data_IF_400332008768
#
_entry.id   IF_400332008768
#
_cell.length_a   1.000
_cell.length_b   1.000
_cell.length_c   1.000
_cell.angle_alpha   90.00
_cell.angle_beta   90.00
_cell.angle_gamma   90.00
#
_symmetry.space_group_name_H-M   'P 1'
#
loop_
_entity.id
_entity.type
_entity.pdbx_description
1 polymer ?
#
# COMPACT_ATOMS: atom_id res chain seq x y z
N UNK A 1 -56.97 -30.94 26.86
CA UNK A 1 -57.15 -29.09 26.75
C UNK A 1 -56.06 -28.69 27.34
N UNK A 2 -55.60 -28.01 26.63
CA UNK A 2 -54.44 -26.74 26.65
C UNK A 2 -53.52 -26.76 27.48
N UNK A 3 -52.54 -27.26 26.93
CA UNK A 3 -51.48 -26.26 26.35
C UNK A 3 -50.89 -25.01 27.54
N UNK A 4 -50.15 -25.20 28.08
CA UNK A 4 -49.43 -23.57 28.86
C UNK A 4 -47.41 -24.12 29.11
N UNK A 5 -47.13 -24.27 27.54
CA UNK A 5 -45.71 -24.37 27.54
C UNK A 5 -44.98 -22.74 27.63
N UNK A 6 -44.67 -23.28 29.22
CA UNK A 6 -43.22 -22.28 28.90
C UNK A 6 -42.82 -20.90 28.31
N UNK A 7 -42.86 -19.81 29.46
CA UNK A 7 -43.10 -18.16 29.61
C UNK A 7 -41.94 -17.96 29.59
N UNK A 8 -40.79 -19.26 29.16
CA UNK A 8 -39.07 -19.07 29.31
C UNK A 8 -38.52 -19.51 28.85
N UNK A 9 -38.29 -19.18 27.23
CA UNK A 9 -36.79 -18.88 26.59
C UNK A 9 -37.07 -17.63 25.74
N UNK A 10 -37.41 -16.56 25.35
CA UNK A 10 -37.38 -15.71 24.77
C UNK A 10 -36.15 -14.87 24.74
N UNK A 11 -34.75 -15.89 24.99
CA UNK A 11 -33.18 -15.48 25.05
C UNK A 11 -32.94 -15.86 23.81
N UNK A 12 -33.14 -16.94 22.84
CA UNK A 12 -32.40 -17.09 21.54
C UNK A 12 -32.61 -16.77 20.28
N UNK A 13 -33.13 -15.55 20.99
CA UNK A 13 -33.60 -14.91 19.49
C UNK A 13 -33.53 -13.03 19.35
N UNK A 14 -32.34 -12.45 20.01
CA UNK A 14 -31.78 -11.74 19.84
C UNK A 14 -30.63 -11.65 18.62
N UNK A 15 -30.83 -11.84 17.32
CA UNK A 15 -30.18 -11.81 16.31
C UNK A 15 -28.58 -11.64 16.26
N UNK A 16 -28.54 -13.00 15.59
CA UNK A 16 -27.00 -12.89 14.78
C UNK A 16 -27.14 -11.66 13.91
N UNK A 17 -26.70 -10.16 14.76
CA UNK A 17 -25.86 -9.65 13.93
C UNK A 17 -24.54 -9.28 14.06
N UNK A 18 -23.70 -10.01 15.13
CA UNK A 18 -22.66 -9.67 14.87
C UNK A 18 -21.12 -10.51 13.65
N UNK A 19 -22.43 -10.52 12.27
CA UNK A 19 -21.61 -10.63 11.08
C UNK A 19 -21.11 -9.99 10.33
N UNK A 20 -19.81 -9.76 10.48
CA UNK A 20 -18.70 -8.87 9.50
C UNK A 20 -18.60 -7.51 10.01
N UNK A 21 -17.80 -6.94 11.27
CA UNK A 21 -16.69 -5.70 11.30
C UNK A 21 -16.13 -6.13 10.07
N UNK A 22 -16.55 -6.44 8.90
CA UNK A 22 -15.11 -6.04 8.00
C UNK A 22 -14.26 -4.93 8.07
N UNK A 23 -13.03 -5.27 9.00
CA UNK A 23 -12.40 -4.54 9.09
C UNK A 23 -11.93 -4.25 7.53
N UNK A 24 -12.55 -2.76 7.14
CA UNK A 24 -11.87 -2.51 6.41
C UNK A 24 -10.76 -1.40 6.23
N UNK A 25 -9.79 -2.47 6.27
CA UNK A 25 -8.36 -1.98 6.24
C UNK A 25 -7.81 -1.43 5.04
N UNK A 26 -7.40 0.14 5.07
CA UNK A 26 -6.81 0.92 4.38
C UNK A 26 -6.10 -0.01 2.87
N UNK A 27 -6.76 -0.45 2.16
CA UNK A 27 -6.50 -1.37 0.97
C UNK A 27 -5.36 -0.19 0.56
N UNK A 28 -3.99 0.31 0.77
CA UNK A 28 -3.28 1.15 -0.25
C UNK A 28 -3.13 -0.48 -1.10
N UNK A 29 -3.15 0.38 -2.47
CA UNK A 29 -2.61 -0.13 -3.38
C UNK A 29 -1.12 -0.78 -3.54
N UNK A 30 -1.06 -1.61 -3.67
CA UNK A 30 0.47 -2.51 -3.59
C UNK A 30 1.04 -2.02 -4.77
N UNK A 31 2.79 -2.41 -4.34
CA UNK A 31 3.25 -3.02 -6.39
C UNK A 31 2.76 -3.42 -6.83
N UNK A 32 2.39 -3.46 -7.72
CA UNK A 32 1.61 -4.47 -8.96
C UNK A 32 0.37 -4.96 -8.74
N UNK A 33 -0.40 -4.32 -7.48
CA UNK A 33 -1.79 -4.17 -7.27
C UNK A 33 -3.20 -3.27 -8.40
N UNK A 34 -4.42 -3.22 -8.27
CA UNK A 34 -5.33 -2.67 -8.95
C UNK A 34 -5.36 -1.67 -8.79
N UNK A 35 -5.69 -0.31 -9.47
CA UNK A 35 -6.10 1.57 -9.29
C UNK A 35 -7.25 0.46 -8.37
N UNK A 36 -7.94 -0.44 -8.52
CA UNK A 36 -9.73 0.02 -7.59
C UNK A 36 -9.51 -0.27 -5.99
N UNK A 37 -7.83 -0.56 -5.60
CA UNK A 37 -7.91 -0.61 -4.33
C UNK A 37 -7.48 0.74 -4.06
N UNK A 38 -6.71 1.72 -4.54
CA UNK A 38 -6.39 3.23 -4.81
C UNK A 38 -7.92 3.89 -4.38
N UNK A 39 -9.53 3.54 -4.99
CA UNK A 39 -10.41 4.97 -5.17
C UNK A 39 -11.06 4.23 -3.88
N UNK A 40 -10.76 3.21 -3.45
CA UNK A 40 -11.49 2.58 -2.02
C UNK A 40 -10.77 3.38 -0.73
N UNK A 41 -9.34 3.67 -0.72
CA UNK A 41 -8.80 4.22 -0.34
C UNK A 41 -9.04 5.98 -0.01
N UNK A 42 -9.11 6.55 -1.15
CA UNK A 42 -9.73 7.57 -1.13
C UNK A 42 -11.25 7.96 -0.84
N UNK A 43 -12.10 6.95 -0.57
CA UNK A 43 -13.15 7.09 -0.01
C UNK A 43 -13.26 7.02 1.79
N UNK A 44 -12.00 6.05 2.11
CA UNK A 44 -12.64 5.59 3.43
C UNK A 44 -11.37 6.47 4.17
N UNK A 45 -10.23 7.05 3.51
CA UNK A 45 -9.20 7.58 4.66
C UNK A 45 -9.47 9.39 5.05
N UNK A 46 -10.22 9.80 4.27
CA UNK A 46 -10.09 11.28 4.73
C UNK A 46 -8.73 12.02 4.46
N UNK A 47 -7.79 11.46 3.81
CA UNK A 47 -6.77 11.70 3.31
C UNK A 47 -6.68 12.69 2.55
N UNK A 48 -5.62 13.61 2.27
CA UNK A 48 -5.96 14.54 1.08
C UNK A 48 -5.40 13.49 0.17
N UNK A 49 -6.16 13.23 -0.42
CA UNK A 49 -5.23 11.82 -1.56
C UNK A 49 -5.63 12.93 -3.12
N UNK A 50 -4.34 12.98 -4.08
CA UNK A 50 -4.12 13.76 -4.45
C UNK A 50 -3.99 13.38 -6.17
N UNK A 51 -5.08 13.30 -7.20
CA UNK A 51 -4.44 11.85 -8.35
C UNK A 51 -4.10 13.51 -9.54
N UNK A 52 -2.58 13.18 -10.04
CA UNK A 52 -2.42 13.87 -11.14
C UNK A 52 -1.76 13.18 -12.53
N UNK A 53 -2.52 13.31 -13.47
CA UNK A 53 -2.36 12.71 -14.90
C UNK A 53 -0.68 13.27 -14.93
N UNK A 54 0.21 12.31 -15.47
CA UNK A 54 1.79 12.48 -16.14
C UNK A 54 1.47 11.57 -17.39
N UNK A 55 2.94 11.83 -18.41
CA UNK A 55 3.24 11.52 -19.55
C UNK A 55 3.34 10.06 -19.20
N UNK A 56 1.83 9.12 -19.92
CA UNK A 56 2.02 7.38 -19.43
C UNK A 56 1.81 6.98 -18.02
N UNK A 57 1.35 7.88 -17.42
CA UNK A 57 0.76 7.55 -15.96
C UNK A 57 0.34 8.20 -15.08
N UNK A 58 -0.85 8.11 -14.44
CA UNK A 58 -1.16 8.52 -12.89
C UNK A 58 -0.24 8.19 -11.65
N UNK A 59 -0.65 10.20 -11.28
CA UNK A 59 0.16 9.67 -9.71
C UNK A 59 -0.64 9.71 -8.69
N UNK A 60 -0.61 9.11 -7.62
CA UNK A 60 -1.80 9.26 -6.16
C UNK A 60 -0.78 9.32 -5.35
N UNK A 61 -0.79 10.69 -4.77
CA UNK A 61 -0.11 10.89 -3.70
C UNK A 61 -1.39 10.76 -2.13
N UNK A 62 -0.47 10.25 -0.92
CA UNK A 62 -1.16 10.27 -0.16
C UNK A 62 -0.07 10.80 1.23
N UNK A 63 -0.44 11.47 2.44
CA UNK A 63 0.45 11.70 3.28
C UNK A 63 -0.33 11.51 4.65
N UNK A 64 -0.17 9.68 4.95
CA UNK A 64 -0.70 9.73 6.60
C UNK A 64 0.21 10.33 7.82
N UNK A 65 -0.72 10.59 8.92
CA UNK A 65 -0.49 11.03 9.94
C UNK A 65 1.20 11.52 10.54
N UNK A 66 1.76 9.94 9.85
CA UNK A 66 3.20 9.85 10.39
C UNK A 66 3.99 11.00 9.02
N UNK A 67 3.07 12.31 8.54
CA UNK A 67 4.27 12.71 7.54
C UNK A 67 4.68 12.47 6.86
N UNK A 68 4.97 10.82 6.11
CA UNK A 68 5.55 10.81 5.22
C UNK A 68 4.76 10.66 3.67
N UNK A 69 5.10 11.38 2.93
CA UNK A 69 4.74 11.62 1.46
C UNK A 69 4.54 10.49 1.06
N UNK A 70 3.65 9.63 0.24
CA UNK A 70 3.87 8.30 -0.19
C UNK A 70 3.25 8.72 -1.82
N UNK A 71 3.48 8.15 -2.88
CA UNK A 71 2.67 8.45 -4.13
C UNK A 71 3.05 7.20 -4.91
N UNK A 72 1.99 6.91 -5.49
CA UNK A 72 1.43 5.39 -6.20
C UNK A 72 1.90 5.82 -7.81
N UNK A 73 2.34 5.10 -8.44
CA UNK A 73 2.28 5.44 -10.41
C UNK A 73 1.62 4.12 -10.78
N UNK A 74 0.55 5.04 -11.12
CA UNK A 74 -0.14 3.87 -12.22
C UNK A 74 0.05 3.88 -13.64
N UNK A 75 0.40 2.43 -14.13
CA UNK A 75 0.03 2.50 -15.36
C UNK A 75 -1.11 2.64 -16.09
N UNK A 76 -1.39 3.04 -17.71
CA UNK A 76 -2.59 2.92 -18.07
C UNK A 76 -3.66 1.42 -18.25
N UNK A 77 -2.69 0.74 -17.50
CA UNK A 77 -3.13 -1.07 -17.70
C UNK A 77 -4.08 -1.09 -16.45
N UNK A 78 -4.10 0.15 -15.57
CA UNK A 78 -4.48 0.39 -14.16
C UNK A 78 -4.11 -0.72 -13.04
N UNK A 79 -2.22 -1.17 -13.53
CA UNK A 79 -1.29 -1.58 -12.26
C UNK A 79 -0.73 -0.34 -11.63
N UNK A 80 -0.13 -0.74 -10.40
CA UNK A 80 0.80 0.31 -10.07
C UNK A 80 1.88 -0.20 -10.18
N UNK A 81 3.02 0.79 -10.87
CA UNK A 81 4.09 -0.44 -11.29
C UNK A 81 5.43 0.41 -10.58
N UNK A 82 5.50 1.96 -10.34
CA UNK A 82 6.27 2.30 -8.84
C UNK A 82 5.76 2.99 -7.73
N UNK A 83 6.31 3.18 -6.69
CA UNK A 83 5.97 3.72 -5.49
C UNK A 83 6.97 4.71 -5.13
N UNK A 84 6.82 5.78 -4.42
CA UNK A 84 7.77 6.47 -4.00
C UNK A 84 7.50 7.08 -2.79
N UNK A 85 8.64 7.15 -1.68
CA UNK A 85 8.23 8.11 -0.56
C UNK A 85 9.22 8.89 -0.05
N UNK A 86 8.70 10.07 0.88
CA UNK A 86 9.65 11.24 1.15
C UNK A 86 9.20 11.64 2.39
N UNK A 87 9.59 11.92 3.57
CA UNK A 87 9.51 11.90 4.91
C UNK A 87 10.12 11.91 6.05
N UNK A 88 9.49 11.87 7.16
CA UNK A 88 10.29 11.91 8.30
C UNK A 88 10.56 10.86 9.41
N UNK A 89 9.06 9.18 8.56
CA UNK A 89 9.80 8.50 8.81
C UNK A 89 9.44 7.14 7.50
N UNK A 90 10.15 6.10 8.15
CA UNK A 90 9.79 5.10 6.72
C UNK A 90 8.27 4.67 6.78
N UNK A 91 8.07 4.21 5.77
CA UNK A 91 6.64 3.94 5.60
C UNK A 91 6.95 2.30 5.94
N UNK A 92 5.45 1.62 5.83
CA UNK A 92 5.33 0.38 5.99
C UNK A 92 5.61 -0.14 4.76
N UNK A 93 6.62 -1.28 4.42
CA UNK A 93 7.00 -1.69 3.08
C UNK A 93 6.83 -2.84 3.16
N UNK A 94 6.37 -3.19 4.02
CA UNK A 94 5.49 -4.78 3.77
C UNK A 94 3.81 -4.16 3.12
N UNK A 95 3.74 -3.44 3.31
CA UNK A 95 2.18 -2.69 2.75
C UNK A 95 2.54 -2.66 1.26
N UNK A 96 3.49 -1.97 0.78
CA UNK A 96 4.02 -0.74 -0.08
C UNK A 96 4.27 -2.25 -1.33
N UNK A 97 5.20 -2.90 -0.90
CA UNK A 97 5.71 -4.03 -1.70
C UNK A 97 5.00 -5.02 -1.99
N UNK A 98 3.43 -5.46 -1.22
CA UNK A 98 3.07 -6.77 -1.35
C UNK A 98 3.23 -7.69 -1.37
N UNK A 99 3.34 -8.58 -2.83
CA UNK A 99 4.10 -9.84 -3.09
C UNK A 99 5.46 -9.83 -3.05
N UNK A 100 5.96 -8.94 -3.87
CA UNK A 100 7.49 -8.46 -3.79
C UNK A 100 8.33 -8.37 -2.01
N UNK A 101 7.72 -8.39 -1.06
CA UNK A 101 8.07 -7.93 0.28
C UNK A 101 8.87 -9.64 0.72
N UNK A 102 9.21 -10.17 0.16
CA UNK A 102 9.95 -11.56 0.75
C UNK A 102 10.77 -11.58 0.07
N UNK A 103 10.89 -11.16 -1.51
CA UNK A 103 12.01 -11.18 -2.07
C UNK A 103 12.87 -10.21 -1.32
N UNK A 104 12.28 -8.80 -0.82
CA UNK A 104 12.91 -7.85 -0.69
C UNK A 104 13.89 -8.21 0.84
N UNK A 105 13.06 -9.14 2.09
CA UNK A 105 13.68 -8.88 2.87
C UNK A 105 15.35 -10.14 3.42
N UNK A 106 14.45 -10.96 2.16
CA UNK A 106 15.44 -12.73 1.78
C UNK A 106 17.23 -11.39 1.40
N UNK A 107 17.14 -10.67 0.60
CA UNK A 107 18.14 -10.13 -0.33
C UNK A 107 18.72 -9.11 -0.04
N UNK A 108 17.86 -8.14 1.50
CA UNK A 108 18.24 -7.65 2.27
C UNK A 108 18.95 -7.70 3.41
N UNK A 109 18.93 -9.66 4.11
CA UNK A 109 19.01 -9.95 4.78
C UNK A 109 20.46 -10.62 5.11
N UNK A 110 20.21 -11.06 3.50
CA UNK A 110 22.05 -11.65 2.72
C UNK A 110 23.22 -10.24 2.98
N UNK A 111 22.38 -9.34 2.31
CA UNK A 111 23.33 -7.92 2.61
C UNK A 111 23.47 -7.26 3.27
N UNK A 112 23.98 -7.64 4.52
CA UNK A 112 24.67 -6.94 6.16
C UNK A 112 25.17 -5.49 5.72
N UNK A 113 24.24 -4.57 4.74
CA UNK A 113 24.53 -3.34 4.42
C UNK A 113 24.09 -2.15 5.45
N UNK A 114 24.88 -1.36 6.22
CA UNK A 114 24.82 -0.24 6.98
C UNK A 114 23.61 0.61 6.80
N UNK A 115 22.73 1.39 7.75
CA UNK A 115 21.30 1.73 7.82
C UNK A 115 21.24 2.72 6.50
N UNK A 116 22.31 3.63 6.11
CA UNK A 116 22.24 4.81 5.52
C UNK A 116 21.77 4.75 3.60
N UNK A 117 21.96 3.46 3.23
CA UNK A 117 21.34 3.50 1.95
C UNK A 117 21.57 2.30 1.44
N UNK A 118 20.10 1.72 1.13
CA UNK A 118 19.63 0.45 0.81
C UNK A 118 19.00 -0.13 -0.46
N UNK A 119 19.75 -0.65 -1.42
CA UNK A 119 19.54 -0.74 -2.91
C UNK A 119 19.47 -2.53 -3.08
N UNK A 120 18.31 -2.90 -3.92
CA UNK A 120 17.87 -4.05 -4.03
C UNK A 120 17.52 -4.02 -5.56
N UNK A 121 18.38 -4.79 -6.58
CA UNK A 121 18.40 -4.70 -7.60
C UNK A 121 17.59 -6.54 -7.87
N UNK A 122 16.87 -7.05 -8.13
CA UNK A 122 16.17 -8.26 -8.40
C UNK A 122 15.17 -7.76 -10.06
N UNK A 123 15.39 -8.87 -10.19
CA UNK A 123 14.59 -8.86 -12.10
C UNK A 123 13.03 -8.24 -11.89
N UNK A 124 12.63 -8.84 -11.17
CA UNK A 124 11.21 -8.27 -10.70
C UNK A 124 11.05 -7.33 -10.05
N UNK A 125 11.95 -6.91 -9.01
CA UNK A 125 11.86 -5.89 -8.32
C UNK A 125 12.86 -4.34 -7.95
N UNK A 126 13.04 -3.26 -8.43
CA UNK A 126 13.77 -2.59 -7.99
C UNK A 126 13.28 -1.58 -6.62
N UNK A 127 14.56 -1.74 -5.42
CA UNK A 127 14.04 -0.88 -4.28
C UNK A 127 15.44 0.04 -4.04
N UNK A 128 14.98 0.97 -4.09
CA UNK A 128 16.79 1.94 -3.64
C UNK A 128 15.88 2.92 -2.27
N UNK A 129 16.15 2.83 -1.04
CA UNK A 129 16.10 4.00 -0.32
C UNK A 129 17.06 4.65 0.86
N UNK A 130 17.36 5.25 1.18
CA UNK A 130 18.43 6.06 1.34
C UNK A 130 17.58 6.89 2.79
N UNK A 131 18.18 6.58 4.04
CA UNK A 131 17.81 7.83 4.88
C UNK A 131 18.93 7.79 5.85
N UNK A 132 18.65 9.27 6.66
CA UNK A 132 19.02 9.50 7.85
C UNK A 132 18.24 9.94 8.48
N UNK A 133 18.00 9.94 10.27
CA UNK A 133 17.55 10.54 11.44
C UNK A 133 16.18 11.36 11.04
N UNK A 134 14.75 10.91 10.57
CA UNK A 134 13.75 12.21 10.25
C UNK A 134 13.80 12.05 8.51
N UNK A 135 14.94 11.89 8.03
CA UNK A 135 14.92 12.06 6.24
C UNK A 135 15.33 11.05 5.54
N UNK A 136 13.58 10.61 5.40
CA UNK A 136 14.10 8.98 4.84
C UNK A 136 13.18 9.49 3.05
N UNK A 137 13.95 8.94 2.12
CA UNK A 137 13.49 8.59 0.73
C UNK A 137 13.84 7.53 0.20
N UNK A 138 12.80 7.30 -0.96
CA UNK A 138 13.08 6.16 -1.30
C UNK A 138 12.07 5.79 -2.91
N UNK A 139 12.34 5.00 -3.74
CA UNK A 139 11.44 4.27 -4.57
C UNK A 139 11.72 2.48 -4.94
N UNK A 140 10.50 2.01 -4.95
CA UNK A 140 9.93 0.62 -5.36
C UNK A 140 9.89 1.08 -6.52
N UNK A 141 10.02 0.13 -7.77
CA UNK A 141 9.12 -0.06 -9.04
C UNK A 141 9.45 -2.00 -9.43
N UNK A 142 8.89 -2.30 -10.42
CA UNK A 142 8.74 -3.69 -11.56
C UNK A 142 9.24 -3.09 -12.68
N UNK A 143 10.68 -3.48 -13.01
CA UNK A 143 10.85 -3.26 -14.43
C UNK A 143 10.25 -3.40 -15.30
N UNK A 144 9.61 -4.60 -15.79
CA UNK A 144 8.56 -4.86 -16.42
C UNK A 144 7.22 -4.25 -16.62
N UNK A 145 6.70 -3.60 -15.80
CA UNK A 145 5.34 -2.61 -15.56
C UNK A 145 5.72 -1.18 -16.31
N UNK A 146 7.17 -0.45 -15.97
CA UNK A 146 7.58 0.66 -16.57
C UNK A 146 6.69 0.75 -18.21
N UNK A 147 6.22 2.24 -18.11
CA UNK A 147 5.31 2.41 -19.43
C UNK A 147 6.44 2.61 -20.01
N UNK A 148 6.34 2.47 -21.54
CA UNK A 148 7.27 3.01 -22.59
C UNK A 148 7.14 4.43 -22.89
N UNK A 149 8.63 5.46 -22.45
CA UNK A 149 9.29 6.55 -22.38
C UNK A 149 9.27 7.02 -21.08
N UNK A 150 8.87 6.47 -20.00
CA UNK A 150 9.11 7.22 -18.65
C UNK A 150 10.31 6.78 -17.78
N UNK A 151 10.96 7.67 -17.79
CA UNK A 151 12.04 7.68 -16.87
C UNK A 151 11.86 7.69 -15.79
N UNK A 152 12.42 6.67 -14.86
CA UNK A 152 12.73 6.48 -13.44
C UNK A 152 12.72 7.04 -12.81
N UNK A 153 13.82 8.52 -13.29
CA UNK A 153 14.52 9.17 -12.62
C UNK A 153 13.56 10.45 -12.41
N UNK A 154 12.38 10.01 -13.44
CA UNK A 154 11.31 11.49 -12.96
C UNK A 154 10.36 11.12 -12.22
N UNK A 155 10.36 9.86 -11.46
CA UNK A 155 9.47 9.27 -10.25
C UNK A 155 10.00 9.99 -9.04
N UNK A 156 9.38 10.80 -8.14
CA UNK A 156 9.52 11.29 -7.18
C UNK A 156 9.04 10.98 -5.55
#
# INVERSE_FOLDING_TARGET
MLNQLNVRSYKTMALLALASLMLSQPARATLGGAIESVERDRLHLKAQTRSQAGPGYTVHTMTPASGTAIREYTAPDGKVFAVTWSGPAMPDLRQLLGSYFSSYTTDTTARRSGHAHRQVDLPGLVVRSSGHQRSFNGKAYVPSMVPTGVAIDDLQ
#
